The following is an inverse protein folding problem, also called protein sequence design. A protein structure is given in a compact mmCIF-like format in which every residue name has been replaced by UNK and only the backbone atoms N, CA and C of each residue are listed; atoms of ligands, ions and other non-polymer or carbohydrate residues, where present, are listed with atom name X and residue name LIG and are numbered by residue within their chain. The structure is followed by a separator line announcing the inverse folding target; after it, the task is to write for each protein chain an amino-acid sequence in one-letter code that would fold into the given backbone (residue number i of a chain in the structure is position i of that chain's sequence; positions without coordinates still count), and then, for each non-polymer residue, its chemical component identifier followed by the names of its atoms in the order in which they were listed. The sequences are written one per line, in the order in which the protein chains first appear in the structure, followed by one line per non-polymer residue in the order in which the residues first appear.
data_IF_385491132469
#
_entry.id   IF_385491132469
#
_cell.length_a   1.000
_cell.length_b   1.000
_cell.length_c   1.000
_cell.angle_alpha   90.00
_cell.angle_beta   90.00
_cell.angle_gamma   90.00
#
_symmetry.space_group_name_H-M   'P 1'
#
loop_
_entity.id
_entity.type
_entity.pdbx_description
1 polymer ?
#
# COMPACT_ATOMS: atom_id res chain seq x y z
N UNK A 1 -18.41 11.34 -68.96
CA UNK A 1 -19.79 12.62 -67.96
C UNK A 1 -19.43 11.94 -66.58
N UNK A 2 -18.12 12.38 -65.97
CA UNK A 2 -17.30 11.71 -64.57
C UNK A 2 -17.78 12.45 -63.79
N UNK A 3 -18.76 12.54 -62.50
CA UNK A 3 -18.96 13.09 -61.03
C UNK A 3 -18.24 13.11 -60.09
N UNK A 4 -17.37 13.70 -59.82
CA UNK A 4 -16.10 13.68 -58.74
C UNK A 4 -17.00 13.55 -57.65
N UNK A 5 -16.85 12.74 -56.78
CA UNK A 5 -17.59 12.74 -55.27
C UNK A 5 -16.30 12.90 -54.43
N UNK A 6 -16.14 14.91 -53.81
CA UNK A 6 -15.17 15.11 -52.59
C UNK A 6 -15.91 14.79 -51.79
N UNK A 7 -15.25 13.49 -51.03
CA UNK A 7 -15.78 13.36 -49.68
C UNK A 7 -14.78 14.58 -48.72
N UNK A 8 -16.11 15.00 -48.13
CA UNK A 8 -15.02 16.32 -46.89
C UNK A 8 -14.86 15.50 -45.65
N UNK A 9 -13.56 15.25 -45.72
CA UNK A 9 -13.55 14.27 -44.08
C UNK A 9 -13.60 15.40 -42.95
N UNK A 10 -14.73 15.85 -42.52
CA UNK A 10 -14.67 16.69 -41.01
C UNK A 10 -13.69 15.87 -39.82
N UNK A 11 -12.09 16.04 -40.17
CA UNK A 11 -11.75 16.18 -38.73
C UNK A 11 -12.43 16.73 -37.39
N UNK A 12 -13.12 16.14 -36.62
CA UNK A 12 -13.65 16.79 -35.33
C UNK A 12 -12.54 16.44 -34.05
N UNK A 13 -12.02 17.83 -34.17
CA UNK A 13 -11.08 18.29 -33.53
C UNK A 13 -11.34 17.73 -31.62
N UNK A 14 -11.29 16.31 -31.93
CA UNK A 14 -11.56 15.98 -30.04
C UNK A 14 -10.64 17.20 -28.95
N UNK A 15 -11.23 17.94 -28.27
CA UNK A 15 -10.21 18.54 -27.33
C UNK A 15 -9.74 16.98 -26.49
N UNK A 16 -8.37 17.10 -26.36
CA UNK A 16 -7.86 16.64 -25.89
C UNK A 16 -7.70 17.14 -24.74
N UNK A 17 -8.88 16.49 -23.56
CA UNK A 17 -8.76 16.91 -22.31
C UNK A 17 -7.11 16.98 -21.56
N UNK A 18 -6.67 17.85 -21.77
CA UNK A 18 -4.75 18.08 -21.00
C UNK A 18 -4.53 17.07 -19.70
N UNK A 19 -3.81 15.74 -20.13
CA UNK A 19 -3.24 15.32 -19.40
C UNK A 19 -2.43 15.87 -18.25
N UNK A 20 -3.16 16.20 -17.04
CA UNK A 20 -2.71 16.90 -16.16
C UNK A 20 -1.26 16.30 -15.73
N UNK A 21 -0.68 16.99 -15.93
CA UNK A 21 1.11 16.63 -16.06
C UNK A 21 1.11 16.00 -14.17
N UNK A 22 1.37 15.06 -14.22
CA UNK A 22 1.98 14.11 -12.83
C UNK A 22 2.83 15.21 -12.05
N UNK A 23 2.33 15.35 -10.89
CA UNK A 23 3.23 16.38 -9.88
C UNK A 23 4.11 16.16 -9.63
N UNK A 24 4.11 14.66 -9.69
CA UNK A 24 6.13 14.01 -9.30
C UNK A 24 6.30 12.70 -10.63
N UNK A 25 7.67 13.10 -11.04
CA UNK A 25 8.30 12.09 -11.95
C UNK A 25 8.61 10.87 -11.01
N UNK A 26 8.75 9.90 -11.53
CA UNK A 26 9.69 8.74 -11.49
C UNK A 26 11.08 8.51 -11.79
N UNK A 27 12.43 7.58 -11.33
CA UNK A 27 13.22 7.83 -11.87
C UNK A 27 13.84 6.15 -11.56
N UNK A 28 14.67 5.42 -11.93
CA UNK A 28 15.15 4.03 -11.90
C UNK A 28 14.59 4.02 -10.27
N UNK A 29 14.50 2.62 -10.35
CA UNK A 29 13.80 2.16 -8.83
C UNK A 29 14.91 1.70 -7.35
N UNK A 30 14.99 2.18 -6.58
CA UNK A 30 15.79 1.72 -5.76
C UNK A 30 15.54 0.05 -5.53
N UNK A 31 16.50 -0.74 -5.75
CA UNK A 31 17.07 -2.06 -5.79
C UNK A 31 18.45 -2.63 -4.93
N UNK A 32 17.40 -3.83 -4.20
CA UNK A 32 19.39 -4.78 -4.26
C UNK A 32 18.87 -6.32 -3.85
N UNK A 33 19.96 -6.16 -3.72
CA UNK A 33 19.77 -8.10 -2.89
C UNK A 33 20.83 -8.40 -1.51
N UNK A 34 20.35 -8.93 -1.11
CA UNK A 34 21.16 -10.13 0.30
C UNK A 34 20.97 -10.77 0.35
N UNK A 35 21.84 -11.86 0.70
CA UNK A 35 22.02 -12.81 0.11
C UNK A 35 23.12 -13.77 1.89
N UNK A 36 22.07 -14.48 2.29
CA UNK A 36 23.13 -15.40 3.79
C UNK A 36 23.12 -16.81 3.29
N UNK A 37 24.49 -17.01 3.45
CA UNK A 37 25.91 -16.69 4.02
C UNK A 37 26.02 -15.40 3.31
N UNK A 38 26.36 -13.83 3.68
CA UNK A 38 26.68 -12.84 3.16
C UNK A 38 28.20 -12.88 2.16
N UNK A 39 27.90 -12.53 1.18
CA UNK A 39 28.41 -12.62 -0.05
C UNK A 39 28.65 -14.20 -0.75
N UNK A 40 27.61 -14.83 -0.36
CA UNK A 40 27.54 -16.27 -1.18
C UNK A 40 26.83 -15.63 -2.69
N UNK A 41 26.84 -16.41 -3.40
CA UNK A 41 25.58 -16.44 -4.58
C UNK A 41 24.01 -16.80 -4.47
N UNK A 42 23.34 -16.33 -4.65
CA UNK A 42 21.92 -16.21 -5.14
C UNK A 42 21.53 -17.73 -4.94
N UNK A 43 22.34 -18.79 -5.71
CA UNK A 43 21.95 -20.23 -5.46
C UNK A 43 22.71 -21.09 -4.80
N UNK A 44 23.38 -20.38 -4.09
CA UNK A 44 23.90 -21.23 -2.42
C UNK A 44 23.64 -20.62 -1.44
N UNK A 45 22.85 -19.51 -0.98
CA UNK A 45 22.65 -18.45 -0.07
C UNK A 45 21.41 -19.66 0.08
N UNK A 46 21.34 -19.47 1.63
CA UNK A 46 20.01 -20.28 2.41
C UNK A 46 19.25 -19.58 3.08
N UNK A 47 19.13 -18.16 2.52
CA UNK A 47 18.36 -16.96 2.23
C UNK A 47 18.82 -15.97 1.84
N UNK A 48 17.83 -15.45 0.73
CA UNK A 48 17.77 -14.41 -0.15
C UNK A 48 16.66 -13.03 0.06
N UNK A 49 17.51 -12.17 0.09
CA UNK A 49 16.25 -11.05 -0.33
C UNK A 49 16.47 -10.16 -1.16
N UNK A 50 15.39 -9.58 -2.00
CA UNK A 50 15.80 -8.91 -3.46
C UNK A 50 14.45 -7.69 -2.91
N UNK A 51 14.52 -6.43 -3.34
CA UNK A 51 13.66 -5.69 -2.98
C UNK A 51 13.67 -4.40 -4.32
N UNK A 52 12.56 -3.53 -4.50
CA UNK A 52 12.74 -2.81 -5.55
C UNK A 52 11.31 -1.87 -4.85
N UNK A 53 11.89 -0.51 -5.02
CA UNK A 53 10.92 0.43 -4.17
C UNK A 53 10.83 1.74 -5.40
N UNK A 54 9.82 2.42 -5.21
CA UNK A 54 10.14 3.69 -5.94
C UNK A 54 10.91 4.94 -5.88
N UNK A 55 11.55 5.55 -6.65
CA UNK A 55 11.94 6.97 -6.33
C UNK A 55 11.26 7.98 -7.44
N UNK A 56 11.20 9.00 -6.60
CA UNK A 56 10.95 9.64 -7.33
C UNK A 56 12.00 11.00 -7.96
N UNK A 57 11.84 11.63 -8.68
CA UNK A 57 13.38 12.03 -9.55
C UNK A 57 13.05 13.80 -9.26
N UNK A 58 14.45 13.76 -8.76
CA UNK A 58 14.74 15.28 -8.92
C UNK A 58 15.48 15.50 -7.35
N UNK A 59 15.49 16.74 -6.91
CA UNK A 59 16.67 17.10 -5.82
C UNK A 59 15.26 18.12 -5.23
N UNK A 60 13.85 17.68 -4.97
CA UNK A 60 13.23 18.90 -4.28
C UNK A 60 13.40 17.99 -2.70
N UNK A 61 12.88 19.42 -1.86
CA UNK A 61 12.72 18.36 -0.57
C UNK A 61 11.64 17.60 -0.32
N UNK A 62 10.20 17.86 -1.22
CA UNK A 62 9.31 16.37 -1.67
C UNK A 62 9.82 15.19 -2.35
N UNK A 63 10.85 15.27 -3.43
CA UNK A 63 10.90 13.91 -3.69
C UNK A 63 11.96 13.57 -2.83
N UNK A 64 12.99 13.99 -2.06
CA UNK A 64 13.80 13.84 -1.27
C UNK A 64 13.12 13.35 0.41
N UNK A 65 12.08 13.65 0.74
CA UNK A 65 11.76 13.11 1.61
C UNK A 65 11.24 11.65 1.40
N UNK A 66 10.06 11.59 0.40
CA UNK A 66 9.19 10.56 -0.28
C UNK A 66 10.66 9.09 -0.42
N UNK A 67 11.91 9.42 -1.27
CA UNK A 67 12.76 8.72 -1.49
C UNK A 67 13.38 7.91 0.10
N UNK A 68 13.66 9.19 1.07
CA UNK A 68 14.15 8.67 2.30
C UNK A 68 13.32 7.53 3.33
N UNK A 69 12.21 7.91 3.21
CA UNK A 69 10.93 6.87 3.50
C UNK A 69 11.12 5.21 2.92
N UNK A 70 11.21 5.12 2.10
CA UNK A 70 11.83 3.76 0.99
C UNK A 70 13.68 3.20 1.12
N UNK A 71 14.59 4.56 1.48
CA UNK A 71 15.61 4.55 1.60
C UNK A 71 15.61 3.94 3.42
N UNK A 72 14.99 3.87 4.25
CA UNK A 72 15.14 3.83 5.52
C UNK A 72 14.01 2.51 5.66
N UNK A 73 13.23 1.98 5.26
CA UNK A 73 12.97 0.44 4.50
C UNK A 73 13.90 -0.39 4.08
N UNK A 74 14.54 0.24 3.50
CA UNK A 74 15.81 -0.64 2.27
C UNK A 74 16.64 -0.96 3.87
N UNK A 75 16.86 -0.06 4.17
CA UNK A 75 18.39 0.11 5.16
C UNK A 75 18.20 -0.05 6.61
N UNK A 76 16.81 -0.18 7.25
CA UNK A 76 16.59 -1.65 7.97
C UNK A 76 15.73 -2.37 7.48
N UNK A 77 15.77 -3.36 7.04
CA UNK A 77 15.61 -4.95 6.16
C UNK A 77 17.18 -5.16 6.12
N UNK A 78 18.27 -4.64 5.40
CA UNK A 78 19.42 -4.80 5.40
C UNK A 78 20.37 -5.27 6.34
N UNK A 79 20.10 -3.88 7.12
CA UNK A 79 20.71 -3.87 8.70
C UNK A 79 20.49 -4.99 9.68
N UNK A 80 19.31 -4.97 9.84
CA UNK A 80 18.65 -5.87 10.85
C UNK A 80 17.85 -6.92 10.40
N UNK A 81 16.73 -6.89 9.51
CA UNK A 81 16.10 -7.97 9.69
C UNK A 81 16.56 -9.03 8.35
N UNK A 82 17.29 -8.90 7.37
CA UNK A 82 17.90 -10.17 6.83
C UNK A 82 19.08 -10.64 7.56
N UNK A 83 20.08 -10.28 8.34
CA UNK A 83 21.09 -10.55 8.65
C UNK A 83 20.27 -11.78 10.08
N UNK A 84 19.13 -11.17 10.48
CA UNK A 84 18.36 -11.87 11.68
C UNK A 84 17.66 -12.95 10.99
N UNK A 85 17.14 -12.93 9.86
CA UNK A 85 16.14 -14.27 9.41
C UNK A 85 17.09 -14.90 8.44
N UNK A 86 18.10 -14.25 8.33
CA UNK A 86 19.47 -15.63 7.75
C UNK A 86 20.00 -16.24 8.46
N UNK A 87 20.33 -16.05 9.89
CA UNK A 87 21.44 -16.52 10.54
C UNK A 87 19.77 -17.47 11.02
N UNK A 88 18.51 -17.32 11.54
CA UNK A 88 17.59 -18.00 11.95
C UNK A 88 17.32 -19.35 11.16
N UNK A 89 17.38 -18.97 9.81
CA UNK A 89 16.65 -19.56 9.07
C UNK A 89 17.12 -20.70 8.83
N UNK A 90 16.51 -22.09 9.27
CA UNK A 90 17.15 -23.87 8.84
C UNK A 90 16.78 -24.04 7.21
N UNK A 91 18.09 -24.03 7.13
CA UNK A 91 18.13 -24.33 5.42
C UNK A 91 18.13 -25.70 5.13
N UNK A 92 17.87 -26.92 6.40
CA UNK A 92 17.11 -27.77 5.49
C UNK A 92 15.58 -27.85 5.11
N UNK A 93 14.98 -26.60 5.06
CA UNK A 93 13.89 -26.41 4.55
C UNK A 93 13.67 -26.09 3.37
N UNK A 94 14.98 -25.89 3.18
CA UNK A 94 15.34 -25.37 1.07
C UNK A 94 15.78 -23.79 1.54
N UNK A 95 15.36 -23.30 0.33
CA UNK A 95 16.03 -21.91 0.61
C UNK A 95 14.94 -21.21 1.17
N UNK A 96 15.20 -19.90 1.73
CA UNK A 96 14.02 -18.97 2.34
C UNK A 96 14.22 -17.42 1.27
N UNK A 97 13.41 -17.23 -0.03
CA UNK A 97 13.65 -15.97 -0.42
C UNK A 97 12.50 -15.02 -0.48
N UNK A 98 12.80 -14.09 0.15
CA UNK A 98 12.24 -12.76 -0.09
C UNK A 98 11.96 -12.05 -0.93
N UNK A 99 10.91 -11.28 -1.65
CA UNK A 99 10.77 -10.36 -2.26
C UNK A 99 10.11 -9.15 -2.61
N UNK A 100 10.39 -8.24 -2.27
CA UNK A 100 9.74 -6.72 -2.24
C UNK A 100 9.35 -6.51 -3.52
N UNK A 101 8.21 -6.00 -3.94
CA UNK A 101 7.93 -5.42 -4.76
C UNK A 101 6.69 -3.87 -4.16
N UNK A 102 6.33 -3.36 -5.63
CA UNK A 102 5.61 -2.30 -5.10
C UNK A 102 4.44 -1.89 -6.91
N UNK A 103 3.68 -1.33 -5.88
CA UNK A 103 2.63 -0.56 -6.93
C UNK A 103 2.97 0.69 -6.56
N UNK A 104 2.45 1.80 -7.57
CA UNK A 104 2.00 2.95 -7.92
C UNK A 104 0.52 3.21 -7.64
N UNK A 105 -0.58 2.96 -6.36
CA UNK A 105 -1.66 2.03 -6.81
C UNK A 105 -2.75 3.87 -6.80
N UNK A 106 -1.75 4.97 -6.76
CA UNK A 106 -2.47 6.08 -6.90
C UNK A 106 -1.70 7.42 -7.04
N UNK A 107 -2.27 8.43 -7.60
CA UNK A 107 -1.03 9.02 -8.03
C UNK A 107 -2.38 10.87 -8.71
N UNK A 108 -2.24 11.82 -7.52
CA UNK A 108 -2.94 12.51 -8.25
C UNK A 108 -2.38 13.93 -7.62
N UNK A 109 -2.46 15.41 -7.88
CA UNK A 109 -2.21 16.62 -7.30
C UNK A 109 -2.14 16.68 -5.76
N UNK A 110 -2.55 15.83 -5.41
CA UNK A 110 -2.88 16.23 -3.66
C UNK A 110 -2.14 14.49 -2.79
N UNK A 111 -2.53 13.58 -3.60
CA UNK A 111 -1.86 12.37 -3.19
C UNK A 111 -0.76 11.37 -3.68
N UNK A 112 0.44 11.23 -3.04
CA UNK A 112 0.72 9.37 -3.80
C UNK A 112 0.65 8.04 -2.92
N UNK A 113 -0.13 7.38 -3.17
CA UNK A 113 0.05 6.26 -2.35
C UNK A 113 0.62 4.88 -2.88
N UNK A 114 1.28 4.48 -2.62
CA UNK A 114 2.07 3.18 -3.01
C UNK A 114 1.71 2.28 -1.93
N UNK A 115 1.48 0.82 -2.70
CA UNK A 115 1.57 -0.15 -2.47
C UNK A 115 2.80 -1.52 -2.39
N UNK A 116 3.09 -1.92 -1.18
CA UNK A 116 4.11 -2.71 -1.01
C UNK A 116 3.69 -3.83 -0.77
N UNK A 117 3.75 -5.07 -1.95
CA UNK A 117 3.73 -6.40 -1.57
C UNK A 117 5.19 -7.31 -1.12
N UNK A 118 5.10 -7.89 -0.11
CA UNK A 118 6.39 -8.47 0.41
C UNK A 118 6.03 -10.42 0.27
N UNK A 119 6.38 -11.24 -0.51
CA UNK A 119 6.30 -12.68 -0.54
C UNK A 119 7.20 -13.10 -0.17
N UNK A 120 7.09 -13.91 1.15
CA UNK A 120 8.22 -15.10 1.46
C UNK A 120 7.82 -16.27 1.01
N UNK A 121 8.93 -16.99 0.67
CA UNK A 121 8.84 -18.54 -0.22
C UNK A 121 9.83 -19.45 0.49
N UNK A 122 9.09 -20.35 1.20
CA UNK A 122 10.61 -21.66 2.13
C UNK A 122 9.93 -22.77 1.03
N UNK A 123 10.34 -23.25 0.19
CA UNK A 123 10.00 -24.58 -0.48
C UNK A 123 9.01 -24.03 -1.09
N UNK A 124 7.65 -25.31 -1.03
CA UNK A 124 6.40 -25.03 -1.38
C UNK A 124 5.75 -23.68 -0.60
N UNK A 125 5.73 -23.42 0.46
CA UNK A 125 5.61 -22.68 1.45
C UNK A 125 5.61 -20.93 0.86
N UNK A 126 4.43 -20.20 1.06
CA UNK A 126 4.27 -19.38 0.11
C UNK A 126 3.75 -18.05 1.06
N UNK A 127 4.17 -16.62 1.62
CA UNK A 127 3.05 -16.29 2.56
C UNK A 127 3.41 -14.51 2.13
N UNK A 128 2.27 -14.07 1.97
CA UNK A 128 2.17 -12.46 1.25
C UNK A 128 1.75 -11.66 2.49
N UNK A 129 2.77 -10.36 2.96
CA UNK A 129 2.51 -9.57 3.44
C UNK A 129 2.70 -7.74 2.62
N UNK A 130 1.52 -7.11 2.82
CA UNK A 130 0.97 -5.76 2.15
C UNK A 130 1.38 -4.99 3.15
N UNK A 131 1.80 -3.46 2.75
CA UNK A 131 2.15 -2.02 3.22
C UNK A 131 1.39 -1.05 2.56
N UNK A 132 0.72 -0.46 2.88
CA UNK A 132 0.47 1.00 2.28
C UNK A 132 1.23 1.95 2.45
N UNK A 133 1.98 2.55 2.07
CA UNK A 133 2.32 4.19 2.26
C UNK A 133 1.63 5.32 1.36
N UNK A 134 1.08 6.26 2.41
CA UNK A 134 0.43 7.20 1.93
C UNK A 134 1.17 8.71 1.74
N UNK A 135 1.65 9.70 0.80
CA UNK A 135 1.90 10.89 1.18
C UNK A 135 1.44 11.79 0.41
N UNK A 136 0.95 12.91 1.42
CA UNK A 136 0.47 14.13 0.62
C UNK A 136 1.94 15.47 0.03
N UNK A 137 1.28 15.37 -1.42
CA UNK A 137 1.89 16.40 -2.17
C UNK A 137 2.11 17.42 -1.68
N UNK A 138 1.58 18.09 -0.98
CA UNK A 138 0.91 19.38 -1.05
C UNK A 138 0.68 19.96 0.09
N UNK A 139 0.89 20.97 0.79
CA UNK A 139 1.28 21.68 2.10
C UNK A 139 2.30 21.61 2.74
N UNK A 140 2.30 22.10 4.04
CA UNK A 140 2.95 22.07 4.94
C UNK A 140 3.94 20.71 4.82
N UNK A 141 2.99 19.51 5.25
CA UNK A 141 3.81 18.19 5.85
C UNK A 141 3.85 17.29 4.30
N UNK A 142 4.00 18.27 3.10
CA UNK A 142 4.54 17.71 1.78
C UNK A 142 5.53 16.52 1.56
N UNK A 143 5.57 15.74 1.25
CA UNK A 143 6.47 14.69 1.17
C UNK A 143 6.14 13.16 2.39
N UNK A 144 5.44 13.74 3.84
CA UNK A 144 5.51 13.28 4.71
C UNK A 144 4.38 11.74 4.45
N UNK A 145 4.29 10.80 5.32
CA UNK A 145 3.45 9.97 5.20
C UNK A 145 2.19 10.49 5.76
N UNK A 146 1.26 9.95 5.39
CA UNK A 146 -0.12 10.76 6.47
C UNK A 146 -0.89 9.58 6.22
N UNK A 147 -1.45 10.06 7.27
CA UNK A 147 -1.85 8.91 8.60
C UNK A 147 -3.44 9.27 8.00
N UNK A 148 -4.62 8.43 7.74
CA UNK A 148 -6.49 8.03 7.69
C UNK A 148 -7.53 9.70 7.87
N UNK A 149 -6.84 9.89 9.21
CA UNK A 149 -7.49 11.14 9.69
C UNK A 149 -7.06 12.63 8.90
N UNK A 150 -5.82 12.72 8.53
CA UNK A 150 -6.01 13.71 7.80
C UNK A 150 -5.89 13.98 6.32
N UNK A 151 -6.34 12.53 5.76
CA UNK A 151 -6.51 12.12 4.54
C UNK A 151 -8.16 12.49 4.06
N UNK A 152 -8.88 12.11 5.46
CA UNK A 152 -9.96 12.11 5.66
C UNK A 152 -10.31 14.32 5.66
N UNK A 153 -9.54 14.86 6.24
CA UNK A 153 -10.07 16.23 6.13
C UNK A 153 -10.41 16.47 7.49
N UNK A 154 -10.62 15.51 8.46
CA UNK A 154 -11.28 16.04 9.80
C UNK A 154 -9.98 16.61 10.93
N UNK A 155 -8.73 16.21 10.84
CA UNK A 155 -7.37 17.04 11.55
C UNK A 155 -7.71 18.82 10.96
N UNK A 156 -7.95 19.64 11.67
CA UNK A 156 -7.46 21.31 11.71
C UNK A 156 -6.17 21.42 12.04
N UNK A 157 -5.57 21.72 10.60
CA UNK A 157 -3.58 21.49 10.82
C UNK A 157 -3.40 23.44 11.85
N UNK A 158 -4.71 24.11 11.59
CA UNK A 158 -4.37 25.42 13.08
C UNK A 158 -4.32 24.67 14.50
N UNK A 159 -5.18 23.88 14.66
CA UNK A 159 -5.38 23.06 16.23
C UNK A 159 -4.77 22.03 16.73
N UNK A 160 -3.01 22.42 16.73
CA UNK A 160 -2.32 21.00 17.38
C UNK A 160 -2.53 21.38 18.20
N UNK A 161 -3.36 20.37 19.36
CA UNK A 161 -3.22 20.15 20.40
C UNK A 161 -3.50 18.61 20.21
N UNK A 162 -2.54 17.80 20.61
CA UNK A 162 -2.16 16.53 20.64
C UNK A 162 -3.44 15.91 21.20
N UNK A 163 -4.51 16.66 22.44
CA UNK A 163 -5.53 15.18 22.67
C UNK A 163 -6.90 15.90 21.91
N UNK A 164 -6.69 16.93 20.74
CA UNK A 164 -7.69 16.98 20.04
C UNK A 164 -7.07 16.17 18.33
N UNK A 165 -5.87 15.93 18.14
CA UNK A 165 -5.71 14.84 17.34
C UNK A 165 -5.61 13.14 18.04
N UNK A 166 -5.44 13.00 18.54
CA UNK A 166 -6.07 11.69 19.67
C UNK A 166 -7.18 11.39 19.40
N UNK A 167 -8.00 12.37 19.54
CA UNK A 167 -9.67 12.15 19.61
C UNK A 167 -10.05 12.07 18.20
N UNK A 168 -9.42 12.91 16.85
CA UNK A 168 -9.76 12.76 15.73
C UNK A 168 -9.19 11.37 14.93
N UNK A 169 -8.03 11.38 15.39
CA UNK A 169 -7.38 9.65 14.75
C UNK A 169 -8.37 8.73 15.55
N UNK A 170 -9.18 8.73 16.71
CA UNK A 170 -9.84 7.74 17.46
C UNK A 170 -11.23 7.57 16.60
N UNK A 171 -11.65 8.68 16.40
CA UNK A 171 -12.76 8.81 15.26
C UNK A 171 -13.04 8.54 13.80
N UNK A 172 -11.85 8.25 13.27
CA UNK A 172 -11.36 8.47 12.15
C UNK A 172 -11.50 6.39 12.03
N UNK A 173 -10.44 6.38 13.03
CA UNK A 173 -10.02 4.66 13.24
C UNK A 173 -11.28 3.76 13.64
N UNK A 174 -12.29 4.87 14.70
CA UNK A 174 -13.82 3.67 15.12
C UNK A 174 -14.12 3.71 13.59
N UNK A 175 -14.35 4.56 12.69
CA UNK A 175 -15.48 4.95 11.43
C UNK A 175 -15.01 3.82 10.26
N UNK A 176 -13.70 3.90 10.14
CA UNK A 176 -13.22 2.91 9.29
C UNK A 176 -13.20 1.23 9.90
N UNK A 177 -13.51 0.76 11.77
CA UNK A 177 -13.14 -0.51 11.82
C UNK A 177 -15.07 -0.65 11.72
N UNK A 178 -15.86 0.08 11.91
CA UNK A 178 -17.42 -0.41 11.91
C UNK A 178 -17.66 -0.50 10.23
N UNK A 179 -16.87 -0.11 9.57
CA UNK A 179 -18.05 0.03 7.73
C UNK A 179 -16.67 -1.32 7.66
N UNK A 180 -15.20 -1.62 8.16
CA UNK A 180 -14.91 -2.63 7.40
C UNK A 180 -15.54 -3.95 8.55
N UNK A 181 -15.78 -3.94 9.73
CA UNK A 181 -16.61 -5.19 10.01
C UNK A 181 -18.07 -5.39 9.28
N UNK A 182 -18.82 -4.35 8.58
CA UNK A 182 -19.98 -4.65 8.38
C UNK A 182 -19.89 -5.43 6.58
N UNK A 183 -18.54 -4.85 5.95
CA UNK A 183 -18.29 -5.70 5.08
C UNK A 183 -17.87 -6.94 5.48
N UNK A 184 -17.14 -7.20 6.18
CA UNK A 184 -16.82 -8.59 6.83
C UNK A 184 -17.74 -9.62 7.07
N UNK A 185 -19.27 -8.83 8.12
CA UNK A 185 -20.27 -9.77 8.31
C UNK A 185 -21.03 -10.01 7.29
N UNK A 186 -20.57 -9.30 5.82
CA UNK A 186 -21.04 -9.56 5.08
C UNK A 186 -20.80 -10.55 4.12
N UNK A 187 -19.58 -10.73 4.17
CA UNK A 187 -19.26 -11.64 3.27
C UNK A 187 -18.66 -13.13 4.13
N UNK A 188 -18.82 -12.81 5.78
CA UNK A 188 -19.43 -14.38 6.47
C UNK A 188 -20.50 -14.77 6.40
N UNK A 189 -21.81 -14.13 6.01
CA UNK A 189 -22.70 -14.72 5.57
C UNK A 189 -23.16 -15.32 3.94
N UNK A 190 -21.88 -14.93 2.93
CA UNK A 190 -22.06 -15.27 1.98
C UNK A 190 -21.60 -16.95 1.72
N UNK A 191 -22.42 -18.18 0.75
CA UNK A 191 -22.15 -19.36 0.84
C UNK A 191 -20.72 -19.63 0.79
N UNK A 192 -20.30 -20.49 1.00
CA UNK A 192 -18.67 -20.82 0.97
C UNK A 192 -17.19 -19.97 1.29
N UNK A 193 -17.99 -18.89 1.98
CA UNK A 193 -16.86 -17.80 2.62
C UNK A 193 -15.70 -17.99 3.44
N UNK A 194 -14.82 -18.11 3.43
CA UNK A 194 -13.59 -18.71 3.81
C UNK A 194 -13.13 -18.31 5.18
N UNK A 195 -13.89 -17.24 5.45
CA UNK A 195 -13.94 -16.61 6.87
C UNK A 195 -14.25 -17.29 8.04
N UNK A 196 -13.51 -17.43 9.22
CA UNK A 196 -14.16 -17.81 10.47
C UNK A 196 -15.24 -17.35 10.84
N UNK A 197 -16.55 -18.28 10.63
CA UNK A 197 -17.79 -18.55 11.56
C UNK A 197 -18.12 -18.12 12.79
N UNK A 198 -16.60 -18.15 13.53
CA UNK A 198 -16.97 -17.35 14.98
C UNK A 198 -16.26 -16.41 15.16
N UNK A 199 -15.59 -15.57 13.95
CA UNK A 199 -14.98 -14.35 14.51
C UNK A 199 -15.55 -13.40 14.84
N UNK A 200 -14.97 -12.78 16.09
CA UNK A 200 -15.78 -11.26 16.47
C UNK A 200 -15.28 -10.77 16.55
N UNK A 201 -16.21 -9.20 16.45
CA UNK A 201 -15.39 -8.07 16.48
C UNK A 201 -14.11 -7.62 17.40
N UNK A 202 -14.25 -8.19 18.26
CA UNK A 202 -12.99 -7.81 19.32
C UNK A 202 -11.31 -8.95 18.62
N UNK A 203 -11.91 -10.18 18.12
CA UNK A 203 -10.48 -10.72 17.56
C UNK A 203 -10.15 -9.69 15.80
N UNK A 204 -11.22 -9.04 15.33
CA UNK A 204 -11.07 -8.32 14.13
C UNK A 204 -10.23 -7.32 14.71
N UNK A 205 -10.53 -6.76 15.67
CA UNK A 205 -9.89 -5.29 16.41
C UNK A 205 -8.55 -5.66 16.14
N UNK A 206 -7.98 -6.44 16.56
CA UNK A 206 -6.84 -7.06 17.18
C UNK A 206 -6.00 -7.29 16.25
N UNK A 207 -6.67 -7.20 14.92
CA UNK A 207 -5.83 -7.49 13.75
C UNK A 207 -5.91 -6.51 12.23
N UNK A 208 -6.79 -5.72 12.78
CA UNK A 208 -6.26 -4.62 12.08
C UNK A 208 -6.31 -2.63 12.14
N UNK A 209 -5.60 -2.68 11.97
CA UNK A 209 -5.38 -1.12 12.06
C UNK A 209 -5.10 0.28 11.00
N UNK A 210 -6.73 0.53 11.08
CA UNK A 210 -7.01 1.42 10.22
C UNK A 210 -6.02 2.46 9.58
N UNK A 211 -4.89 2.95 10.39
CA UNK A 211 -3.75 3.81 10.85
C UNK A 211 -2.65 3.30 9.36
N UNK A 212 -2.49 1.61 9.20
CA UNK A 212 -1.49 1.50 8.83
C UNK A 212 -1.58 0.00 7.60
N UNK A 213 -3.20 -0.28 7.79
CA UNK A 213 -3.72 -1.40 6.66
C UNK A 213 -4.51 -0.79 5.62
N UNK A 214 -4.00 0.68 5.40
CA UNK A 214 -4.83 0.85 3.60
C UNK A 214 -3.88 1.76 2.91
N UNK A 215 -4.29 1.54 1.49
CA UNK A 215 -3.71 2.44 0.49
C UNK A 215 -4.84 3.20 -0.16
N UNK A 216 -4.34 4.07 -0.73
CA UNK A 216 -5.53 4.88 -1.67
C UNK A 216 -5.62 3.60 -3.46
N UNK A 217 -6.61 3.49 -3.75
CA UNK A 217 -7.06 2.95 -5.29
C UNK A 217 -7.05 3.71 -6.18
N UNK A 218 -6.94 3.45 -7.70
CA UNK A 218 -6.80 4.05 -8.76
C UNK A 218 -8.07 5.12 -8.87
N UNK A 219 -8.89 4.74 -8.14
CA UNK A 219 -10.24 5.89 -8.09
C UNK A 219 -9.63 7.09 -6.70
N UNK A 220 -9.22 6.61 -6.47
CA UNK A 220 -8.90 7.37 -4.48
C UNK A 220 -9.78 7.21 -3.83
N UNK A 221 -9.96 5.82 -3.86
CA UNK A 221 -10.89 5.25 -2.29
C UNK A 221 -9.89 4.51 -1.25
N UNK A 222 -10.54 4.64 -0.72
CA UNK A 222 -9.24 3.45 0.64
C UNK A 222 -9.24 2.14 -0.08
N UNK A 223 -8.19 1.58 -0.59
CA UNK A 223 -8.30 0.34 -0.07
C UNK A 223 -7.85 -0.58 1.34
N UNK A 224 -8.44 -0.88 2.31
CA UNK A 224 -8.22 -1.46 3.33
C UNK A 224 -7.58 -3.09 3.05
N UNK A 225 -6.65 -3.42 4.06
CA UNK A 225 -6.59 -4.79 3.62
C UNK A 225 -6.51 -5.59 5.21
N UNK A 226 -6.50 -6.98 5.13
CA UNK A 226 -5.98 -7.66 6.70
C UNK A 226 -5.02 -8.76 5.53
N UNK A 227 -4.36 -9.27 6.40
CA UNK A 227 -3.13 -9.92 6.64
C UNK A 227 -3.43 -11.33 6.29
N UNK A 228 -2.97 -11.98 5.59
CA UNK A 228 -2.80 -13.22 5.88
C UNK A 228 -3.15 -14.25 6.81
N UNK A 229 -4.34 -15.29 7.16
CA UNK A 229 -4.38 -15.60 8.63
C UNK A 229 -4.71 -15.02 9.76
N UNK A 230 -5.46 -13.56 9.36
CA UNK A 230 -5.85 -12.82 10.52
C UNK A 230 -8.13 -13.21 10.76
N UNK A 231 -8.22 -12.97 9.49
CA UNK A 231 -9.63 -13.66 9.40
C UNK A 231 -10.23 -14.74 8.76
N UNK A 232 -9.29 -15.78 8.02
CA UNK A 232 -9.32 -16.98 7.29
C UNK A 232 -8.39 -17.94 7.62
N UNK A 233 -8.29 -18.95 6.64
CA UNK A 233 -6.85 -19.77 7.05
C UNK A 233 -6.07 -19.21 6.02
N UNK A 234 -4.60 -19.51 6.18
CA UNK A 234 -3.68 -18.48 5.48
C UNK A 234 -3.53 -19.14 3.86
N UNK A 235 -3.93 -20.12 3.50
CA UNK A 235 -3.95 -20.64 2.14
C UNK A 235 -5.41 -20.19 1.43
N UNK A 236 -6.29 -18.90 2.02
CA UNK A 236 -7.27 -18.14 1.05
C UNK A 236 -6.92 -16.81 0.82
N UNK A 237 -5.34 -16.39 1.27
CA UNK A 237 -4.76 -15.50 1.30
C UNK A 237 -5.45 -14.14 2.18
N UNK A 238 -4.87 -12.70 1.62
CA UNK A 238 -5.21 -11.40 1.76
C UNK A 238 -6.71 -11.36 1.30
N UNK A 239 -7.20 -10.28 2.43
CA UNK A 239 -8.50 -10.04 2.05
C UNK A 239 -8.40 -8.41 1.80
N UNK A 240 -8.84 -7.21 0.60
CA UNK A 240 -9.22 -6.68 0.65
C UNK A 240 -10.45 -5.94 -0.10
N UNK A 241 -10.70 -4.30 0.91
CA UNK A 241 -11.74 -4.08 1.28
C UNK A 241 -11.74 -2.54 0.71
N UNK A 242 -13.06 -2.28 -0.46
CA UNK A 242 -12.57 -0.56 -0.91
C UNK A 242 -13.94 0.04 -0.14
N UNK A 243 -14.15 1.37 0.49
CA UNK A 243 -14.20 2.20 1.00
C UNK A 243 -14.32 3.37 0.57
N UNK A 244 -15.40 4.45 -0.05
CA UNK A 244 -15.13 5.60 -0.91
C UNK A 244 -15.01 6.38 0.48
N UNK A 245 -14.23 7.64 -0.02
CA UNK A 245 -14.44 8.73 0.90
C UNK A 245 -15.83 9.47 1.47
N UNK A 246 -16.65 9.47 1.01
CA UNK A 246 -18.27 9.76 1.44
C UNK A 246 -18.52 8.68 2.45
N UNK A 247 -18.28 7.18 2.39
CA UNK A 247 -18.61 6.58 3.26
C UNK A 247 -17.79 6.70 4.15
N UNK A 248 -16.64 7.22 4.32
CA UNK A 248 -15.98 7.65 5.57
C UNK A 248 -16.61 8.50 6.41
N UNK A 249 -16.93 9.70 5.33
CA UNK A 249 -17.36 11.11 5.91
C UNK A 249 -18.50 10.85 6.31
N UNK A 250 -19.17 10.48 5.81
CA UNK A 250 -21.20 9.67 6.68
C UNK A 250 -20.88 9.38 8.06
N UNK A 251 -20.47 8.47 8.02
CA UNK A 251 -19.90 8.11 9.49
C UNK A 251 -19.49 8.75 10.58
N UNK A 252 -17.78 9.64 9.92
CA UNK A 252 -17.30 10.39 11.18
C UNK A 252 -18.35 11.93 11.48
#
# INVERSE_FOLDING_TARGET
MYRLLILLLAMTLLPMAGLAESPIAFTDDLTGVYTWPEGASEEEASYVYRYSYPQVAGESELAMTINQVFQYEADDALGFECPMNGAAHDASLGQMEVVIRYEIAHLSEEFLSVRVDKTVTVGEAISNIVKGYSFMLTGVEAGTVTSLPYMLGVIDPEEPDEWYLDRQTAKADACARDLMWMLIQKDMRAEGSPIYDDLTFEEFEWCFYPEEDFYLDAEGNFGFFLQENMIAPAEDGQFFYTITLDELLDEI
#
